data_IF_116998390717
#
_entry.id   IF_116998390717
#
_cell.length_a   1.000
_cell.length_b   1.000
_cell.length_c   1.000
_cell.angle_alpha   90.00
_cell.angle_beta   90.00
_cell.angle_gamma   90.00
#
_symmetry.space_group_name_H-M   'P 1'
#
loop_
_entity.id
_entity.type
_entity.pdbx_description
1 polymer ?
#
# COMPACT_ATOMS: atom_id res chain seq x y z
N UNK A 1 53.86 3.53 -4.94
CA UNK A 1 53.50 4.55 -3.65
C UNK A 1 52.15 4.46 -4.57
N UNK A 2 51.01 3.48 -4.17
CA UNK A 2 49.73 3.84 -4.35
C UNK A 2 48.87 4.01 -3.01
N UNK A 3 48.09 5.03 -2.87
CA UNK A 3 47.59 5.09 -1.27
C UNK A 3 46.11 4.59 -1.96
N UNK A 4 45.87 3.82 -1.30
CA UNK A 4 44.42 3.26 -1.20
C UNK A 4 43.26 4.70 -0.58
N UNK A 5 42.43 4.68 -1.74
CA UNK A 5 41.13 5.54 -1.65
C UNK A 5 40.10 4.31 -0.64
N UNK A 6 39.73 4.91 0.82
CA UNK A 6 39.05 4.80 1.97
C UNK A 6 37.72 5.36 0.92
N UNK A 7 36.70 4.45 1.12
CA UNK A 7 35.63 5.09 0.97
C UNK A 7 35.15 5.02 2.16
N UNK A 8 34.18 6.38 2.96
CA UNK A 8 33.77 6.03 4.27
C UNK A 8 32.56 5.56 4.03
N UNK A 9 32.08 4.29 4.87
CA UNK A 9 30.84 3.47 4.74
C UNK A 9 30.12 4.59 5.54
N UNK A 10 29.12 4.97 5.15
CA UNK A 10 28.70 6.09 6.07
C UNK A 10 27.54 5.06 6.84
N UNK A 11 27.97 4.83 8.17
CA UNK A 11 27.14 4.05 9.28
C UNK A 11 25.90 4.85 9.43
N UNK A 12 24.66 4.43 9.52
CA UNK A 12 23.67 5.09 9.83
C UNK A 12 23.02 5.08 10.87
N UNK A 13 23.65 5.75 11.93
CA UNK A 13 23.15 5.45 13.02
C UNK A 13 21.94 5.59 13.21
N UNK A 14 21.34 4.33 13.91
CA UNK A 14 19.62 4.32 14.31
C UNK A 14 19.55 5.38 15.43
N UNK A 15 18.45 6.16 15.19
CA UNK A 15 18.27 7.45 16.08
C UNK A 15 17.64 6.06 17.16
N UNK A 16 18.13 5.70 18.43
CA UNK A 16 17.43 5.19 19.74
C UNK A 16 16.82 5.87 20.47
N UNK A 17 16.89 7.71 20.06
CA UNK A 17 16.41 8.74 21.11
C UNK A 17 14.78 8.36 20.39
N UNK A 18 13.83 8.67 21.26
CA UNK A 18 12.76 9.23 20.96
C UNK A 18 12.74 11.06 20.60
N UNK A 19 12.39 11.24 19.73
CA UNK A 19 12.04 12.89 19.45
C UNK A 19 11.57 13.57 20.45
N UNK A 20 11.89 14.38 19.93
CA UNK A 20 10.75 15.54 21.50
C UNK A 20 9.66 16.28 20.65
N UNK A 21 8.22 16.36 21.42
CA UNK A 21 7.26 16.12 21.49
C UNK A 21 6.86 18.16 21.14
N UNK A 22 6.30 18.71 20.73
CA UNK A 22 6.14 20.22 20.40
C UNK A 22 4.40 20.22 20.48
N UNK A 23 4.38 21.32 21.99
CA UNK A 23 2.74 21.32 22.43
C UNK A 23 2.89 22.80 21.92
N UNK A 24 1.47 23.06 21.58
CA UNK A 24 1.10 24.34 21.10
C UNK A 24 -0.14 24.47 21.82
N UNK A 25 -0.21 25.73 22.38
CA UNK A 25 -1.07 25.79 23.72
C UNK A 25 -2.26 26.96 23.02
N UNK A 26 -2.97 27.24 23.23
CA UNK A 26 -4.19 28.18 22.60
C UNK A 26 -4.03 30.06 23.00
N UNK A 27 -3.10 29.58 24.03
CA UNK A 27 -2.79 30.80 24.48
C UNK A 27 -1.28 30.93 23.91
N UNK A 28 -0.63 30.82 22.90
CA UNK A 28 0.78 31.14 22.24
C UNK A 28 1.56 30.01 22.62
N UNK A 29 1.46 30.23 23.65
CA UNK A 29 2.40 29.34 24.32
C UNK A 29 2.97 28.10 24.01
N UNK A 30 4.35 28.12 23.41
CA UNK A 30 5.04 26.45 22.84
C UNK A 30 6.08 26.31 23.74
N UNK A 31 5.49 24.80 24.05
CA UNK A 31 6.37 23.69 24.92
C UNK A 31 7.00 22.72 24.29
N UNK A 32 8.69 22.54 24.48
CA UNK A 32 9.29 21.61 23.74
C UNK A 32 9.01 20.35 25.13
N UNK A 33 8.77 19.02 24.83
CA UNK A 33 8.27 18.04 25.79
C UNK A 33 8.31 16.74 25.81
N UNK A 34 8.53 15.86 26.62
CA UNK A 34 7.66 14.50 26.43
C UNK A 34 6.42 13.97 27.07
N UNK A 35 5.54 13.84 26.05
CA UNK A 35 3.97 13.01 25.94
C UNK A 35 4.24 11.96 26.89
N UNK A 36 3.78 12.12 28.37
CA UNK A 36 3.94 10.98 29.04
C UNK A 36 2.15 10.19 29.07
N UNK A 37 1.65 11.15 28.99
CA UNK A 37 0.29 10.72 28.95
C UNK A 37 -0.72 11.75 28.35
N UNK A 38 -2.12 11.08 27.74
CA UNK A 38 -2.65 12.22 27.05
C UNK A 38 -4.06 11.18 26.72
N UNK A 39 -5.30 11.89 27.15
CA UNK A 39 -6.81 11.04 26.83
C UNK A 39 -7.41 12.90 26.50
N UNK A 40 -8.78 12.17 26.77
CA UNK A 40 -9.37 13.48 25.91
C UNK A 40 -10.15 14.78 26.56
N UNK A 41 -9.71 14.78 27.91
CA UNK A 41 -9.39 15.72 28.83
C UNK A 41 -8.51 16.11 29.33
N UNK A 42 -7.34 15.24 29.32
CA UNK A 42 -6.25 15.65 30.49
C UNK A 42 -4.84 15.20 29.36
N UNK A 43 -3.82 16.45 29.31
CA UNK A 43 -2.26 15.58 28.68
C UNK A 43 -1.26 16.07 29.54
N UNK A 44 -0.70 14.98 30.16
CA UNK A 44 0.65 15.26 31.29
C UNK A 44 2.04 15.11 30.14
N UNK A 45 2.60 16.32 30.38
CA UNK A 45 3.41 15.69 29.68
C UNK A 45 5.37 16.53 30.80
N UNK A 46 6.40 15.68 30.47
CA UNK A 46 7.58 16.15 31.03
C UNK A 46 8.34 17.27 30.39
N UNK A 47 8.62 18.13 30.97
CA UNK A 47 9.52 19.28 30.62
C UNK A 47 10.32 20.25 31.22
N UNK A 48 11.92 20.08 30.66
CA UNK A 48 13.12 20.94 31.35
C UNK A 48 12.46 22.27 31.56
N UNK A 49 12.44 22.95 32.70
CA UNK A 49 12.39 24.24 33.05
C UNK A 49 13.82 24.97 33.76
N UNK A 50 14.45 25.89 33.30
CA UNK A 50 15.16 26.67 33.72
C UNK A 50 15.29 27.34 35.09
N UNK A 51 15.39 27.13 35.82
CA UNK A 51 15.50 27.68 37.13
C UNK A 51 16.53 28.82 37.66
N UNK A 52 17.15 29.44 36.19
CA UNK A 52 18.28 30.50 36.77
C UNK A 52 19.60 29.91 36.89
N UNK A 53 20.65 30.25 36.73
CA UNK A 53 21.89 30.26 37.16
C UNK A 53 22.63 28.95 36.88
N UNK A 54 22.12 28.68 35.21
CA UNK A 54 22.73 27.35 34.70
C UNK A 54 22.15 26.01 35.28
N UNK A 55 20.66 26.63 36.33
CA UNK A 55 20.39 24.93 36.94
C UNK A 55 19.14 24.67 36.47
N UNK A 56 18.99 23.79 35.80
CA UNK A 56 17.67 22.71 35.01
C UNK A 56 17.10 22.03 36.09
N UNK A 57 15.46 22.27 35.91
CA UNK A 57 14.80 20.92 36.43
C UNK A 57 14.01 20.29 36.09
N UNK A 58 13.64 18.96 36.30
CA UNK A 58 12.03 18.33 35.51
C UNK A 58 10.60 18.74 35.77
N UNK A 59 9.87 19.21 34.78
CA UNK A 59 8.99 19.30 35.89
C UNK A 59 7.56 18.24 34.87
N UNK A 60 6.83 18.10 35.59
CA UNK A 60 5.54 16.92 34.85
C UNK A 60 4.36 17.61 34.89
N UNK A 61 3.59 18.77 34.45
CA UNK A 61 2.83 19.53 34.16
C UNK A 61 1.21 18.79 33.51
N UNK A 62 0.15 18.79 34.60
CA UNK A 62 -0.98 18.18 33.36
C UNK A 62 -2.00 19.70 33.71
N UNK A 63 -2.28 19.52 31.85
CA UNK A 63 -3.02 20.45 31.47
C UNK A 63 -4.55 20.04 30.94
N UNK A 64 -5.53 20.74 30.75
CA UNK A 64 -6.34 20.25 30.17
C UNK A 64 -6.47 20.42 28.49
N UNK A 65 -6.58 19.17 27.89
CA UNK A 65 -6.79 19.19 26.55
C UNK A 65 -7.50 19.81 25.55
N UNK A 66 -8.63 20.37 26.70
CA UNK A 66 -8.85 22.24 25.68
C UNK A 66 -8.30 23.50 25.74
N UNK A 67 -7.13 23.12 25.98
CA UNK A 67 -5.96 24.45 26.12
C UNK A 67 -4.83 23.72 25.49
N UNK A 68 -4.74 23.21 24.56
CA UNK A 68 -3.85 22.21 23.72
C UNK A 68 -4.71 23.11 22.31
N UNK A 69 -4.11 23.58 21.43
CA UNK A 69 -4.33 23.95 19.75
C UNK A 69 -4.03 22.61 18.98
N UNK A 70 -2.69 22.56 19.09
CA UNK A 70 -2.29 21.02 18.67
C UNK A 70 -0.73 20.51 19.32
N UNK A 71 -0.53 19.69 19.19
CA UNK A 71 0.61 18.86 18.93
C UNK A 71 1.39 18.61 17.82
N UNK A 72 2.92 18.72 17.79
CA UNK A 72 3.58 18.12 17.04
C UNK A 72 4.22 16.99 17.57
N UNK A 73 3.51 15.71 17.12
CA UNK A 73 4.35 14.33 17.92
C UNK A 73 5.93 13.97 17.21
N UNK A 74 6.96 14.12 18.59
CA UNK A 74 7.95 13.43 18.05
C UNK A 74 8.36 12.36 17.69
N UNK A 75 9.44 12.07 16.52
CA UNK A 75 8.99 10.58 16.28
C UNK A 75 9.39 9.56 17.06
N UNK A 76 8.97 8.47 16.68
CA UNK A 76 9.19 6.98 18.30
C UNK A 76 10.49 6.84 17.88
N UNK A 77 11.16 5.86 18.84
CA UNK A 77 12.77 5.26 18.42
C UNK A 77 12.48 4.06 17.29
N UNK A 78 13.43 4.65 16.54
CA UNK A 78 13.02 3.49 14.86
C UNK A 78 12.29 3.86 13.77
N UNK A 79 11.12 5.08 14.39
CA UNK A 79 10.30 5.25 13.36
C UNK A 79 10.72 5.79 11.73
N UNK A 80 11.71 6.77 11.97
CA UNK A 80 12.66 7.30 11.29
C UNK A 80 12.89 6.26 9.74
N UNK A 81 14.02 5.16 10.58
CA UNK A 81 14.14 4.49 9.67
C UNK A 81 13.48 3.44 8.96
N UNK A 82 12.36 2.75 9.80
CA UNK A 82 10.92 2.40 9.58
C UNK A 82 10.46 3.00 7.81
N UNK A 83 9.91 3.87 8.29
CA UNK A 83 9.34 4.87 7.39
C UNK A 83 10.15 5.53 6.30
N UNK A 84 11.58 4.57 6.28
CA UNK A 84 12.04 5.89 4.73
C UNK A 84 12.36 4.32 3.98
N UNK A 85 11.97 3.36 4.34
CA UNK A 85 11.84 2.34 3.56
C UNK A 85 10.41 1.00 4.05
N UNK A 86 9.74 1.60 4.24
CA UNK A 86 8.62 0.83 5.31
C UNK A 86 8.38 -1.05 3.86
N UNK A 87 8.78 -0.76 2.94
CA UNK A 87 7.82 -1.86 1.77
C UNK A 87 9.04 -2.93 2.18
N UNK A 88 10.40 -2.76 2.85
CA UNK A 88 11.27 -4.05 3.37
C UNK A 88 11.38 -3.76 4.64
N UNK A 89 10.60 -2.78 5.57
CA UNK A 89 10.57 -3.11 6.68
C UNK A 89 10.20 -4.41 7.47
N UNK A 90 10.72 -4.57 8.76
CA UNK A 90 10.14 -6.01 9.66
C UNK A 90 8.86 -5.75 9.94
N UNK A 91 7.88 -6.42 9.44
CA UNK A 91 6.39 -6.36 9.80
C UNK A 91 5.75 -6.09 11.38
N UNK A 92 6.58 -7.01 12.15
CA UNK A 92 6.88 -7.00 13.58
C UNK A 92 6.98 -5.55 14.37
N UNK A 93 8.07 -4.78 13.52
CA UNK A 93 8.15 -3.65 14.26
C UNK A 93 7.88 -2.64 13.62
N UNK A 94 7.16 -2.75 12.66
CA UNK A 94 5.61 -1.98 11.99
C UNK A 94 4.53 -1.87 12.73
N UNK A 95 3.94 -3.69 13.33
CA UNK A 95 3.08 -3.44 14.80
C UNK A 95 3.16 -3.50 15.61
N UNK A 96 4.19 -3.22 16.55
CA UNK A 96 5.29 -2.43 17.28
C UNK A 96 4.35 -0.89 17.22
N UNK A 97 4.79 0.07 16.04
CA UNK A 97 4.99 1.26 16.33
C UNK A 97 3.26 1.72 16.50
N UNK A 98 3.03 0.94 15.31
CA UNK A 98 1.32 1.03 15.25
C UNK A 98 0.18 1.05 16.65
N UNK A 99 1.01 -0.49 16.97
CA UNK A 99 0.32 -0.62 18.47
C UNK A 99 0.13 0.73 19.53
N UNK A 100 1.55 1.31 19.21
CA UNK A 100 1.77 2.59 20.17
C UNK A 100 1.32 3.64 19.47
N UNK A 101 0.95 3.95 18.51
CA UNK A 101 0.19 5.04 18.13
C UNK A 101 -0.64 5.41 18.01
N UNK A 102 -1.49 3.99 17.09
CA UNK A 102 -3.07 3.88 16.77
C UNK A 102 -3.87 4.44 17.76
N UNK A 103 -3.78 4.98 18.91
CA UNK A 103 -4.50 5.45 19.78
C UNK A 103 -4.85 6.84 19.23
N UNK A 104 -3.71 7.47 18.53
CA UNK A 104 -3.54 8.89 18.05
C UNK A 104 -4.67 8.96 16.98
N UNK A 105 -4.72 8.11 16.33
CA UNK A 105 -5.44 8.57 15.02
C UNK A 105 -6.12 10.01 14.73
N UNK A 106 -7.56 9.93 15.50
CA UNK A 106 -7.91 10.92 15.52
C UNK A 106 -7.63 12.85 16.14
N UNK A 107 -5.98 12.66 16.22
CA UNK A 107 -6.00 13.67 16.71
C UNK A 107 -4.92 13.95 15.95
N UNK A 108 -5.18 15.51 15.38
CA UNK A 108 -4.74 16.66 14.64
C UNK A 108 -3.02 16.28 14.73
N UNK A 109 -2.39 15.80 13.17
CA UNK A 109 -0.99 16.11 13.09
C UNK A 109 -0.29 14.45 14.01
N UNK A 110 -0.66 13.96 14.32
CA UNK A 110 -0.47 12.87 14.28
C UNK A 110 -0.11 11.85 13.08
N UNK A 111 1.12 11.21 13.32
CA UNK A 111 1.96 10.35 12.02
C UNK A 111 1.00 8.66 12.58
N UNK A 112 -0.32 8.73 13.21
CA UNK A 112 -0.03 7.09 13.51
C UNK A 112 -0.93 6.48 11.97
N UNK A 113 -1.55 7.48 11.66
CA UNK A 113 -2.16 7.13 9.47
C UNK A 113 -1.04 6.68 9.49
N UNK A 114 -0.15 7.61 8.86
CA UNK A 114 0.90 6.93 7.85
C UNK A 114 1.58 5.61 8.59
N UNK A 115 1.93 5.62 9.51
CA UNK A 115 2.60 4.29 10.22
C UNK A 115 0.90 3.27 10.24
N UNK A 116 0.28 3.35 10.41
CA UNK A 116 -0.58 2.34 9.78
C UNK A 116 -0.60 1.81 8.25
N UNK A 117 -0.77 3.14 7.73
CA UNK A 117 -0.95 2.67 6.17
C UNK A 117 0.44 1.87 5.76
N UNK A 118 1.49 2.18 6.21
CA UNK A 118 3.03 1.84 6.08
C UNK A 118 2.48 0.13 6.59
N UNK A 119 2.39 -0.15 7.80
CA UNK A 119 1.70 -1.57 7.96
C UNK A 119 1.26 -2.25 7.05
N UNK A 120 -0.15 -1.83 6.82
CA UNK A 120 -1.02 -2.83 6.08
C UNK A 120 -0.58 -2.80 4.93
N UNK A 121 0.50 -1.72 4.18
CA UNK A 121 0.63 -2.03 2.74
C UNK A 121 1.63 -3.26 3.11
N UNK A 122 2.43 -3.50 4.30
CA UNK A 122 3.70 -4.21 4.46
C UNK A 122 3.04 -5.49 4.57
N UNK A 123 2.08 -5.67 5.16
CA UNK A 123 0.80 -7.20 5.29
C UNK A 123 0.38 -7.83 4.28
N UNK A 124 0.40 -6.96 3.16
CA UNK A 124 -0.31 -7.35 2.10
C UNK A 124 0.22 -7.90 0.75
N UNK A 125 2.13 -7.36 1.08
CA UNK A 125 2.94 -7.81 0.27
C UNK A 125 3.26 -9.12 0.52
N UNK A 126 2.75 -9.97 1.83
CA UNK A 126 3.62 -10.99 2.84
C UNK A 126 2.40 -11.84 2.11
N UNK A 127 2.94 -13.29 2.30
CA UNK A 127 2.06 -14.44 1.43
C UNK A 127 1.00 -14.97 2.29
N UNK A 128 0.83 -14.89 3.44
CA UNK A 128 -0.14 -15.63 4.43
C UNK A 128 -1.67 -14.49 4.57
N UNK A 129 -2.68 -15.44 4.17
CA UNK A 129 -4.04 -15.12 4.29
C UNK A 129 -4.13 -13.69 5.47
N UNK A 130 -3.92 -14.82 6.30
CA UNK A 130 -4.69 -13.89 8.26
C UNK A 130 -3.73 -12.58 8.23
N UNK A 131 -2.77 -12.30 7.31
CA UNK A 131 -2.18 -11.24 7.56
C UNK A 131 -3.41 -10.00 6.71
N UNK A 132 -3.61 -10.25 5.39
CA UNK A 132 -4.43 -9.65 4.74
C UNK A 132 -5.51 -9.15 5.50
N UNK A 133 -6.26 -10.06 6.53
CA UNK A 133 -7.42 -9.78 7.00
C UNK A 133 -7.15 -8.29 8.32
N UNK A 134 -5.84 -8.81 8.56
CA UNK A 134 -5.29 -7.92 9.77
C UNK A 134 -5.08 -6.26 9.11
N UNK A 135 -4.57 -6.51 7.84
CA UNK A 135 -3.98 -5.08 6.65
C UNK A 135 -5.80 -4.53 6.80
N UNK A 136 -6.94 -5.46 6.31
CA UNK A 136 -8.38 -4.90 6.08
C UNK A 136 -8.66 -3.86 7.42
N UNK A 137 -8.31 -5.00 8.15
CA UNK A 137 -8.90 -4.13 9.75
C UNK A 137 -7.98 -2.58 9.82
N UNK A 138 -6.85 -2.76 9.78
CA UNK A 138 -5.83 -1.26 10.12
C UNK A 138 -6.41 -0.73 9.13
N UNK A 139 -6.90 -0.35 7.68
CA UNK A 139 -7.10 0.03 6.92
C UNK A 139 -8.67 1.17 6.99
N UNK A 140 -9.58 -0.08 7.33
CA UNK A 140 -11.01 0.41 7.98
C UNK A 140 -10.71 1.17 9.32
N UNK A 141 -9.57 1.18 10.33
CA UNK A 141 -9.59 2.32 11.60
C UNK A 141 -9.09 3.20 10.47
N UNK A 142 -8.21 3.35 10.08
CA UNK A 142 -7.49 4.71 9.66
C UNK A 142 -8.53 5.15 8.90
N UNK A 143 -9.74 4.76 7.85
CA UNK A 143 -10.30 5.13 7.36
C UNK A 143 -11.54 5.94 7.90
N UNK A 144 -11.81 5.19 9.22
CA UNK A 144 -13.36 5.48 10.38
C UNK A 144 -13.02 6.89 10.98
N UNK A 145 -11.34 6.77 11.63
CA UNK A 145 -10.74 7.63 12.64
C UNK A 145 -9.50 8.41 12.63
N UNK A 146 -9.03 8.27 11.02
CA UNK A 146 -7.68 9.51 11.07
C UNK A 146 -8.23 10.58 10.70
N UNK A 147 -7.46 11.33 11.37
CA UNK A 147 -7.52 13.20 10.97
C UNK A 147 -6.97 13.86 9.77
N UNK A 148 -6.39 13.31 9.55
CA UNK A 148 -6.00 13.13 7.76
C UNK A 148 -6.74 12.35 6.92
N UNK A 149 -7.73 13.53 6.06
CA UNK A 149 -8.47 12.68 4.57
C UNK A 149 -7.40 12.46 3.97
N UNK A 150 -6.45 12.74 3.52
CA UNK A 150 -5.22 11.99 2.59
C UNK A 150 -5.16 10.22 3.46
N UNK A 151 -4.80 10.67 4.24
CA UNK A 151 -4.78 9.01 4.42
C UNK A 151 -6.26 7.78 4.76
N UNK A 152 -7.15 8.56 4.63
CA UNK A 152 -8.33 8.36 4.76
C UNK A 152 -8.06 7.47 3.42
N UNK A 153 -8.01 8.21 2.36
CA UNK A 153 -8.61 8.51 1.03
C UNK A 153 -7.13 6.98 0.83
N UNK A 154 -6.40 7.16 1.02
CA UNK A 154 -5.07 6.02 0.63
C UNK A 154 -5.58 4.91 1.63
N UNK A 155 -5.98 5.07 2.96
CA UNK A 155 -6.55 3.56 3.44
C UNK A 155 -8.05 3.21 2.48
N UNK A 156 -8.63 3.64 1.90
CA UNK A 156 -9.41 3.42 1.00
C UNK A 156 -9.50 2.79 -0.28
N UNK A 157 -8.28 2.77 -1.26
CA UNK A 157 -7.31 2.76 -1.84
C UNK A 157 -6.63 0.57 -1.42
N UNK A 158 -5.97 1.23 0.09
CA UNK A 158 -5.33 -0.03 0.24
C UNK A 158 -6.44 -1.62 1.19
N UNK A 159 -7.68 -0.76 1.25
CA UNK A 159 -8.62 -1.72 1.67
C UNK A 159 -9.62 -2.28 0.28
N UNK A 160 -9.57 -1.48 -0.74
CA UNK A 160 -9.86 -2.25 -1.71
C UNK A 160 -8.91 -3.35 -2.67
N UNK A 161 -7.43 -3.02 -2.59
CA UNK A 161 -6.73 -3.79 -2.61
C UNK A 161 -6.62 -5.07 -1.78
N UNK A 162 -6.87 -5.00 -0.59
CA UNK A 162 -6.99 -6.17 0.50
C UNK A 162 -8.01 -6.76 0.35
N UNK A 163 -9.28 -6.49 0.02
CA UNK A 163 -10.59 -7.53 -0.43
C UNK A 163 -10.27 -7.93 -1.53
N UNK A 164 -9.69 -7.44 -2.76
CA UNK A 164 -9.50 -8.07 -3.83
C UNK A 164 -8.50 -9.24 -3.51
N UNK A 165 -7.92 -9.38 -2.50
CA UNK A 165 -6.41 -10.19 -2.05
C UNK A 165 -7.31 -11.19 -1.19
N UNK A 166 -7.88 -10.93 -0.54
CA UNK A 166 -9.04 -12.03 0.64
C UNK A 166 -9.94 -12.81 -0.68
N UNK A 167 -10.02 -12.14 -1.85
CA UNK A 167 -11.35 -13.21 -2.77
C UNK A 167 -12.21 -12.30 -2.16
N UNK A 168 -12.81 -11.60 -1.65
CA UNK A 168 -14.04 -10.81 -1.04
C UNK A 168 -14.78 -9.90 -2.54
N UNK A 169 -14.36 -10.34 -3.12
CA UNK A 169 -15.16 -9.40 -4.56
C UNK A 169 -16.57 -8.29 -4.49
N UNK A 170 -17.18 -9.65 -3.87
CA UNK A 170 -18.58 -8.88 -3.78
C UNK A 170 -18.55 -7.03 -3.17
N UNK A 171 -17.76 -7.55 -1.84
CA UNK A 171 -17.69 -6.62 -1.32
C UNK A 171 -16.48 -5.55 -1.82
N UNK A 172 -15.69 -5.99 -2.65
CA UNK A 172 -15.04 -4.69 -3.09
C UNK A 172 -15.51 -3.99 -4.27
N UNK A 173 -16.53 -5.12 -5.38
CA UNK A 173 -17.12 -4.02 -6.23
C UNK A 173 -18.22 -3.41 -5.72
N UNK A 174 -18.94 -3.74 -4.86
CA UNK A 174 -19.78 -2.91 -4.24
C UNK A 174 -19.54 -1.54 -3.21
N UNK A 175 -17.95 -1.49 -3.22
CA UNK A 175 -17.42 -0.10 -2.71
C UNK A 175 -16.92 0.39 -3.93
N UNK A 176 -16.37 -0.08 -5.09
CA UNK A 176 -15.67 0.24 -6.19
C UNK A 176 -16.62 0.86 -6.97
N UNK A 177 -17.92 0.59 -7.01
CA UNK A 177 -19.13 0.95 -7.85
C UNK A 177 -19.24 2.34 -7.17
N UNK A 178 -19.43 2.26 -6.09
CA UNK A 178 -20.20 3.26 -5.34
C UNK A 178 -18.58 4.57 -5.17
N UNK A 179 -17.13 4.08 -4.81
CA UNK A 179 -16.36 5.25 -5.08
C UNK A 179 -16.15 5.95 -6.50
N UNK A 180 -16.36 4.96 -7.91
CA UNK A 180 -16.26 5.42 -9.18
C UNK A 180 -17.16 6.87 -9.03
N UNK A 181 -18.14 6.64 -8.41
CA UNK A 181 -19.49 7.70 -8.57
C UNK A 181 -19.42 8.84 -7.95
N UNK A 182 -18.35 9.06 -6.87
CA UNK A 182 -18.14 9.86 -5.81
C UNK A 182 -16.73 10.80 -6.01
N UNK A 183 -15.36 9.85 -6.50
CA UNK A 183 -14.17 11.02 -6.79
C UNK A 183 -13.91 11.19 -8.57
N UNK A 184 -13.12 12.06 -8.33
CA UNK A 184 -12.39 12.53 -9.58
C UNK A 184 -11.05 11.94 -9.81
N UNK A 185 -10.20 11.56 -8.45
CA UNK A 185 -9.05 11.14 -8.19
C UNK A 185 -8.94 10.41 -9.06
N UNK A 186 -7.74 10.50 -10.63
CA UNK A 186 -7.33 9.30 -11.20
C UNK A 186 -6.89 8.25 -10.29
N UNK A 187 -5.98 8.32 -9.50
CA UNK A 187 -5.55 6.97 -8.64
C UNK A 187 -6.77 6.04 -7.95
N UNK A 188 -7.34 6.76 -7.32
CA UNK A 188 -8.87 5.58 -6.85
C UNK A 188 -9.71 5.44 -8.09
N UNK A 189 -10.13 6.26 -9.25
CA UNK A 189 -10.61 5.22 -10.33
C UNK A 189 -10.08 4.25 -10.88
N UNK A 190 -8.62 4.08 -11.14
CA UNK A 190 -7.84 2.97 -11.26
C UNK A 190 -7.82 2.24 -10.31
N UNK A 191 -7.96 2.08 -8.83
CA UNK A 191 -8.09 0.94 -7.99
C UNK A 191 -9.73 0.29 -8.34
N UNK A 192 -10.28 1.65 -8.15
CA UNK A 192 -12.42 1.28 -8.51
C UNK A 192 -12.37 -0.10 -9.44
N UNK A 193 -11.68 0.42 -10.93
CA UNK A 193 -11.73 -0.05 -12.19
C UNK A 193 -11.12 -1.39 -12.15
N UNK A 194 -9.76 -1.59 -11.25
CA UNK A 194 -9.06 -2.56 -11.33
C UNK A 194 -10.24 -3.81 -10.46
N UNK A 195 -10.40 -3.15 -9.45
CA UNK A 195 -11.27 -4.12 -8.41
C UNK A 195 -12.40 -4.69 -9.36
N UNK A 196 -13.60 -4.04 -10.21
CA UNK A 196 -14.28 -4.32 -10.90
C UNK A 196 -14.04 -5.24 -11.55
N UNK A 197 -12.93 -4.84 -12.61
CA UNK A 197 -12.18 -5.68 -13.55
C UNK A 197 -12.10 -7.51 -12.66
N UNK A 198 -11.12 -7.30 -11.89
CA UNK A 198 -11.00 -8.36 -11.23
C UNK A 198 -12.15 -9.54 -10.45
N UNK A 199 -13.14 -8.98 -10.30
CA UNK A 199 -14.51 -9.12 -10.03
C UNK A 199 -15.04 -10.26 -11.15
N UNK A 200 -14.94 -9.24 -12.26
CA UNK A 200 -15.66 -9.94 -13.32
C UNK A 200 -14.76 -10.63 -13.97
N UNK A 201 -13.46 -10.61 -14.20
CA UNK A 201 -12.72 -11.95 -14.44
C UNK A 201 -12.63 -13.12 -13.91
N UNK A 202 -13.62 -13.23 -12.24
CA UNK A 202 -13.69 -14.59 -11.53
C UNK A 202 -15.16 -15.04 -12.26
N UNK A 203 -15.76 -13.74 -12.76
CA UNK A 203 -17.34 -14.17 -13.42
C UNK A 203 -17.03 -14.37 -14.68
N UNK A 204 -16.46 -14.31 -14.89
CA UNK A 204 -16.00 -14.84 -17.02
C UNK A 204 -15.19 -16.44 -16.63
N UNK A 205 -14.32 -16.36 -15.45
CA UNK A 205 -13.99 -18.08 -15.67
C UNK A 205 -15.06 -19.18 -15.20
N UNK A 206 -15.53 -18.59 -14.49
CA UNK A 206 -17.12 -19.65 -13.89
C UNK A 206 -17.79 -19.47 -14.94
N UNK A 207 -18.29 -18.42 -15.74
CA UNK A 207 -19.32 -18.71 -16.75
C UNK A 207 -18.50 -20.00 -17.94
N UNK A 208 -17.38 -19.58 -18.16
CA UNK A 208 -17.22 -20.72 -19.51
C UNK A 208 -16.84 -22.25 -19.02
N UNK A 209 -16.53 -22.27 -17.08
CA UNK A 209 -16.55 -23.62 -16.37
C UNK A 209 -17.63 -24.12 -16.44
N UNK A 210 -18.53 -23.50 -16.21
CA UNK A 210 -20.21 -23.62 -16.28
C UNK A 210 -20.51 -24.36 -17.43
N UNK A 211 -20.09 -23.28 -18.81
CA UNK A 211 -20.35 -23.77 -20.07
C UNK A 211 -19.47 -24.12 -21.01
N UNK A 212 -18.51 -25.37 -21.03
CA UNK A 212 -17.51 -25.61 -21.52
C UNK A 212 -17.89 -25.31 -23.12
N UNK A 213 -18.62 -25.29 -23.68
CA UNK A 213 -19.38 -24.94 -25.14
C UNK A 213 -19.58 -23.76 -25.31
N UNK A 214 -19.49 -23.10 -24.81
CA UNK A 214 -20.24 -21.50 -24.38
C UNK A 214 -20.05 -20.95 -25.59
N UNK A 215 -19.27 -21.31 -27.04
CA UNK A 215 -18.77 -20.70 -28.38
C UNK A 215 -19.87 -21.56 -29.06
N UNK A 216 -20.60 -22.44 -28.71
CA UNK A 216 -21.50 -22.60 -29.64
C UNK A 216 -23.11 -22.86 -29.20
N UNK A 217 -23.13 -21.86 -27.73
CA UNK A 217 -24.02 -21.46 -27.26
C UNK A 217 -24.12 -19.60 -27.32
N UNK A 218 -25.56 -19.53 -28.36
CA UNK A 218 -26.01 -18.27 -28.73
C UNK A 218 -26.41 -17.68 -27.91
N UNK A 219 -26.67 -18.05 -26.65
CA UNK A 219 -26.88 -16.98 -25.66
C UNK A 219 -25.95 -17.09 -24.71
N UNK A 220 -24.93 -17.92 -24.61
CA UNK A 220 -23.71 -17.60 -23.78
C UNK A 220 -22.76 -17.02 -24.21
N UNK A 221 -22.34 -17.36 -25.82
CA UNK A 221 -21.16 -16.73 -26.41
C UNK A 221 -20.86 -15.38 -26.38
N UNK A 222 -22.57 -14.61 -26.57
CA UNK A 222 -22.10 -12.37 -26.26
C UNK A 222 -21.94 -12.15 -24.69
N UNK A 223 -22.70 -13.00 -23.71
CA UNK A 223 -22.17 -12.56 -22.62
C UNK A 223 -20.66 -12.58 -22.35
N UNK A 224 -20.06 -14.08 -22.41
CA UNK A 224 -18.92 -13.98 -22.01
C UNK A 224 -17.80 -13.05 -23.06
N UNK A 225 -18.49 -12.84 -24.54
CA UNK A 225 -17.52 -11.64 -25.06
C UNK A 225 -17.29 -9.80 -24.61
N UNK A 226 -18.96 -9.98 -23.51
CA UNK A 226 -19.08 -8.94 -23.16
C UNK A 226 -18.30 -8.80 -22.19
N UNK A 227 -18.35 -9.48 -21.11
CA UNK A 227 -17.53 -9.68 -19.70
C UNK A 227 -16.02 -9.49 -20.35
N UNK A 228 -15.57 -10.41 -21.30
CA UNK A 228 -14.21 -10.20 -21.60
C UNK A 228 -13.83 -8.61 -22.38
N UNK A 229 -14.59 -8.28 -23.22
CA UNK A 229 -13.93 -6.78 -23.24
C UNK A 229 -14.37 -5.90 -22.12
N UNK A 230 -15.17 -5.97 -21.42
CA UNK A 230 -14.83 -5.12 -19.96
C UNK A 230 -14.11 -5.55 -19.24
N UNK A 231 -13.62 -6.39 -19.04
CA UNK A 231 -12.85 -6.57 -18.10
C UNK A 231 -10.95 -5.84 -19.03
N UNK A 232 -10.60 -6.19 -20.36
CA UNK A 232 -9.91 -5.80 -20.67
C UNK A 232 -9.88 -3.98 -20.88
N UNK A 233 -10.88 -3.85 -21.09
CA UNK A 233 -10.89 -1.77 -21.56
C UNK A 233 -10.86 -1.73 -20.11
N UNK A 234 -11.22 -2.37 -18.70
CA UNK A 234 -10.84 -1.83 -17.34
C UNK A 234 -9.67 -2.10 -16.96
N UNK A 235 -8.81 -3.40 -17.32
CA UNK A 235 -7.61 -3.33 -17.10
C UNK A 235 -6.33 -2.62 -17.58
N UNK A 236 -6.64 -2.19 -19.40
CA UNK A 236 -5.96 -0.88 -19.92
C UNK A 236 -6.15 -0.08 -19.91
N UNK A 237 -7.42 0.73 -19.08
CA UNK A 237 -7.65 2.30 -18.86
C UNK A 237 -6.17 2.79 -18.19
N UNK A 238 -6.03 2.27 -17.03
CA UNK A 238 -4.90 3.63 -16.52
C UNK A 238 -3.79 3.44 -17.63
N UNK A 239 -2.85 2.26 -18.72
CA UNK A 239 -1.87 2.23 -19.50
C UNK A 239 -2.22 3.19 -20.45
N UNK A 240 -3.53 2.80 -21.34
CA UNK A 240 -3.77 4.18 -22.54
C UNK A 240 -4.36 5.71 -21.75
N UNK A 241 -4.54 5.56 -20.79
CA UNK A 241 -4.70 6.96 -20.17
C UNK A 241 -4.21 8.10 -19.16
N UNK A 242 -3.72 7.26 -18.44
CA UNK A 242 -2.82 7.41 -17.06
C UNK A 242 -1.27 6.96 -16.95
N UNK A 243 -0.28 6.36 -18.20
CA UNK A 243 0.66 6.21 -18.25
C UNK A 243 1.95 6.33 -17.59
N UNK A 244 1.32 7.67 -17.18
CA UNK A 244 2.33 7.88 -15.61
C UNK A 244 2.14 7.90 -14.18
N UNK A 245 0.96 6.39 -14.11
CA UNK A 245 1.17 6.57 -12.78
C UNK A 245 1.61 5.00 -13.23
N UNK A 246 2.71 4.93 -13.67
CA UNK A 246 3.64 3.55 -13.66
C UNK A 246 3.11 2.47 -13.08
N UNK A 247 3.63 2.21 -11.86
CA UNK A 247 2.96 1.18 -10.92
C UNK A 247 1.73 0.78 -11.39
N UNK A 248 0.73 1.61 -11.58
CA UNK A 248 -0.66 1.26 -11.79
C UNK A 248 -1.02 0.87 -12.88
N UNK A 249 -0.27 1.50 -14.01
CA UNK A 249 -0.45 0.98 -15.78
C UNK A 249 0.01 0.15 -15.41
N UNK A 250 1.60 -0.75 -15.15
CA UNK A 250 1.99 -1.71 -15.17
C UNK A 250 1.00 -3.31 -14.86
N UNK A 251 0.49 -2.61 -13.63
CA UNK A 251 -0.40 -4.18 -12.89
C UNK A 251 -1.79 -4.34 -13.67
N UNK A 252 -2.04 -2.90 -14.45
CA UNK A 252 -3.34 -3.47 -15.56
C UNK A 252 -3.13 -4.01 -16.64
N UNK A 253 -1.52 -3.79 -16.98
CA UNK A 253 -1.20 -4.14 -18.34
C UNK A 253 -1.05 -6.15 -17.65
N UNK A 254 -0.34 -6.30 -16.71
CA UNK A 254 -0.17 -7.51 -16.19
C UNK A 254 -1.33 -8.26 -15.70
N UNK A 255 -2.40 -7.78 -15.59
CA UNK A 255 -3.88 -7.98 -15.42
C UNK A 255 -4.40 -8.58 -16.61
N UNK A 256 -4.40 -7.59 -17.54
CA UNK A 256 -4.86 -7.75 -19.32
C UNK A 256 -3.87 -8.80 -19.55
N UNK A 257 -2.59 -8.70 -19.33
CA UNK A 257 -2.22 -10.43 -20.26
C UNK A 257 -2.91 -11.52 -19.79
N UNK A 258 -2.76 -11.66 -18.14
CA UNK A 258 -3.85 -13.06 -18.26
C UNK A 258 -5.11 -12.97 -18.00
N UNK A 259 -5.70 -11.99 -18.78
CA UNK A 259 -7.29 -12.29 -19.01
C UNK A 259 -6.93 -13.05 -20.96
N UNK A 260 -6.24 -12.25 -21.10
CA UNK A 260 -6.11 -12.85 -22.49
C UNK A 260 -5.52 -14.21 -23.00
N UNK A 261 -4.21 -14.65 -21.84
CA UNK A 261 -4.36 -15.93 -22.02
C UNK A 261 -5.27 -16.72 -21.45
N UNK A 262 -5.89 -16.42 -20.84
CA UNK A 262 -7.44 -17.29 -20.11
C UNK A 262 -8.04 -16.98 -21.41
N UNK A 263 -8.37 -16.23 -21.84
CA UNK A 263 -9.30 -15.93 -23.19
C UNK A 263 -9.05 -16.66 -24.63
N UNK A 264 -7.59 -17.11 -24.75
CA UNK A 264 -7.01 -18.26 -25.60
C UNK A 264 -6.83 -16.72 -26.77
N UNK A 265 -6.47 -15.74 -26.88
CA UNK A 265 -5.80 -14.49 -27.29
C UNK A 265 -3.81 -14.72 -26.50
N UNK A 266 -3.28 -15.43 -27.40
CA UNK A 266 -1.88 -15.09 -26.51
C UNK A 266 -0.83 -14.26 -27.43
N UNK A 267 -1.32 -13.63 -28.21
CA UNK A 267 -0.43 -12.72 -29.36
C UNK A 267 -0.73 -11.37 -28.49
N UNK A 268 -2.08 -11.13 -28.05
CA UNK A 268 -2.30 -10.25 -26.79
C UNK A 268 -1.55 -9.88 -25.69
N UNK A 269 -1.90 -11.49 -24.95
CA UNK A 269 -1.39 -11.16 -24.21
C UNK A 269 0.60 -11.27 -23.93
N UNK A 270 1.41 -11.94 -24.90
CA UNK A 270 2.50 -11.58 -25.16
C UNK A 270 2.84 -9.97 -25.56
N UNK A 271 2.14 -9.37 -26.15
CA UNK A 271 1.56 -7.94 -26.55
C UNK A 271 1.74 -7.21 -25.07
N UNK A 272 0.93 -7.13 -24.42
CA UNK A 272 0.88 -6.68 -23.12
C UNK A 272 1.99 -6.93 -22.38
N UNK A 273 2.42 -8.30 -21.99
CA UNK A 273 3.94 -8.42 -21.88
C UNK A 273 5.25 -8.06 -22.05
N UNK A 274 5.43 -7.68 -23.49
CA UNK A 274 6.20 -6.82 -24.16
C UNK A 274 6.03 -5.43 -23.29
N UNK A 275 4.81 -4.45 -23.71
CA UNK A 275 4.81 -3.55 -23.28
C UNK A 275 4.87 -3.17 -21.96
N UNK A 276 4.88 -4.19 -20.89
CA UNK A 276 4.95 -4.09 -19.33
C UNK A 276 6.26 -4.28 -19.22
N UNK A 277 7.07 -4.77 -19.97
CA UNK A 277 8.76 -4.98 -20.08
C UNK A 277 9.58 -3.50 -20.51
N UNK A 278 8.93 -3.60 -21.40
CA UNK A 278 9.53 -1.83 -22.50
C UNK A 278 9.34 -0.67 -21.59
N UNK A 279 8.33 -0.59 -20.94
CA UNK A 279 7.66 0.90 -20.76
C UNK A 279 7.72 0.88 -19.10
N UNK A 280 6.98 -0.21 -18.20
CA UNK A 280 7.59 -0.27 -17.16
C UNK A 280 8.61 -1.31 -16.29
N UNK A 281 9.83 -0.93 -16.52
CA UNK A 281 10.86 -2.12 -16.27
C UNK A 281 11.16 -2.58 -14.94
N UNK A 282 10.84 -1.04 -14.03
CA UNK A 282 10.86 -1.36 -12.59
C UNK A 282 9.59 -1.29 -11.88
N UNK A 283 8.99 -1.66 -12.27
CA UNK A 283 7.45 -2.42 -11.79
C UNK A 283 7.82 -3.18 -11.01
N UNK A 284 6.93 -3.81 -10.12
CA UNK A 284 6.50 -4.76 -9.69
C UNK A 284 6.10 -5.71 -10.12
N UNK A 285 5.14 -5.09 -11.21
CA UNK A 285 4.49 -6.48 -12.27
C UNK A 285 5.64 -7.20 -13.26
N UNK A 286 6.58 -5.96 -13.75
CA UNK A 286 7.73 -6.42 -14.20
C UNK A 286 8.95 -7.16 -14.00
N UNK A 287 9.19 -7.07 -13.04
CA UNK A 287 10.06 -7.95 -11.94
C UNK A 287 9.28 -9.45 -11.80
N UNK A 288 7.55 -9.40 -11.05
CA UNK A 288 7.35 -10.71 -11.23
C UNK A 288 7.15 -11.47 -12.53
N UNK A 289 7.25 -10.66 -13.72
CA UNK A 289 7.34 -11.20 -15.14
C UNK A 289 8.30 -11.94 -15.50
N UNK A 290 9.74 -11.49 -15.21
CA UNK A 290 10.87 -11.88 -15.32
C UNK A 290 11.48 -12.91 -13.96
N UNK A 291 10.98 -12.62 -13.07
CA UNK A 291 11.50 -13.86 -11.95
C UNK A 291 10.16 -15.03 -12.68
N UNK A 292 9.01 -15.17 -13.32
CA UNK A 292 8.29 -16.23 -13.58
C UNK A 292 8.74 -16.77 -15.07
N UNK A 293 9.89 -15.84 -15.78
CA UNK A 293 10.61 -16.25 -16.98
C UNK A 293 12.00 -16.89 -17.17
N UNK A 294 12.36 -16.82 -15.21
CA UNK A 294 13.37 -17.54 -14.99
C UNK A 294 13.52 -18.61 -14.47
N UNK A 295 12.46 -18.75 -14.45
CA UNK A 295 11.86 -20.47 -13.63
C UNK A 295 11.67 -21.70 -14.71
N UNK A 296 11.17 -21.22 -15.80
CA UNK A 296 10.77 -21.78 -17.07
C UNK A 296 12.00 -22.94 -17.13
N UNK A 297 11.62 -24.12 -17.34
CA UNK A 297 12.52 -25.20 -17.22
C UNK A 297 13.57 -24.92 -18.50
N UNK A 298 14.62 -24.69 -19.03
CA UNK A 298 15.42 -25.00 -19.92
C UNK A 298 15.24 -26.08 -20.69
N UNK A 299 14.69 -26.18 -21.96
CA UNK A 299 14.44 -27.34 -22.66
C UNK A 299 15.61 -27.80 -22.38
N UNK A 300 15.83 -29.17 -22.76
CA UNK A 300 16.80 -30.28 -22.55
C UNK A 300 17.51 -30.10 -24.04
N UNK A 301 18.80 -29.71 -24.57
CA UNK A 301 19.25 -29.83 -25.31
C UNK A 301 19.83 -30.71 -25.74
N UNK A 302 18.92 -31.43 -26.69
CA UNK A 302 18.81 -32.71 -27.58
C UNK A 302 19.98 -32.52 -28.39
N UNK A 303 21.06 -32.62 -27.82
CA UNK A 303 22.58 -33.13 -28.42
C UNK A 303 22.54 -34.46 -28.31
N UNK A 304 21.77 -35.24 -28.91
CA UNK A 304 22.44 -37.24 -29.20
C UNK A 304 23.01 -37.01 -30.32
N UNK A 305 24.48 -36.80 -30.24
CA UNK A 305 25.23 -37.41 -31.76
C UNK A 305 24.73 -38.26 -32.66
N UNK A 306 24.19 -38.48 -33.98
CA UNK A 306 24.06 -39.86 -35.00
C UNK A 306 25.11 -40.47 -34.69
N UNK A 307 25.17 -41.93 -34.34
CA UNK A 307 26.11 -42.72 -34.49
C UNK A 307 26.47 -42.73 -36.45
N UNK A 308 27.32 -42.99 -35.97
CA UNK A 308 28.05 -43.51 -37.26
C UNK A 308 27.99 -44.54 -38.05
#
# INVERSE_FOLDING_TARGET
MTRPFLFPVLMCLASLARGEDVLHLKDGTVVRCEIQAITDNILTYKTTIDLGGGRTASAQPTVPTSTVDYIEFGPQPGETELMASPQSADPKALEKLWDETSKHLHRPRSNAGAIGLAYADRLLRLPESFQWDFALTVFDRIRERDWNPAHRDEARKGRLRALIQLGRLKEATAEAKQLATETDDPEMLIEARYAMARADFVTLKALEADNPKWEEDDTVRPERNRLYHSIIDQFLWPYLFHGTLEELAARGLAAAAEAHDFAGHPEEATACRHDLGELYPQSASAEALRAAKAEEPVPPTTGAPLPN
#
